data_IF_665001970908
#
_entry.id   IF_665001970908
#
_cell.length_a   1.000
_cell.length_b   1.000
_cell.length_c   1.000
_cell.angle_alpha   90.00
_cell.angle_beta   90.00
_cell.angle_gamma   90.00
#
_symmetry.space_group_name_H-M   'P 1'
#
loop_
_entity.id
_entity.type
_entity.pdbx_description
1 polymer ?
#
# COMPACT_ATOMS: atom_id res chain seq x y z
N UNK A 1 12.75 21.21 -4.04
CA UNK A 1 12.31 20.41 -3.29
C UNK A 1 11.09 20.87 -2.22
N UNK A 2 10.59 19.80 -1.99
CA UNK A 2 8.86 20.32 -1.87
C UNK A 2 8.54 20.93 -0.66
N UNK A 3 7.51 21.40 0.07
CA UNK A 3 7.16 22.02 1.47
C UNK A 3 7.71 21.52 2.83
N UNK A 4 7.51 20.07 2.02
CA UNK A 4 7.48 19.05 3.34
C UNK A 4 8.73 18.58 3.62
N UNK A 5 9.63 18.73 2.13
CA UNK A 5 10.90 17.93 2.45
C UNK A 5 11.87 18.99 3.17
N UNK A 6 11.43 20.17 2.75
CA UNK A 6 12.01 21.62 3.02
C UNK A 6 11.62 21.39 4.73
N UNK A 7 10.43 21.53 5.60
CA UNK A 7 10.03 21.30 6.65
C UNK A 7 10.74 19.72 7.50
N UNK A 8 11.48 18.50 6.95
CA UNK A 8 12.10 17.64 7.82
C UNK A 8 13.39 17.63 7.39
N UNK A 9 13.59 18.61 6.56
CA UNK A 9 15.42 19.07 6.46
C UNK A 9 15.93 20.04 7.57
N UNK A 10 14.85 20.78 7.75
CA UNK A 10 14.55 22.39 8.81
C UNK A 10 14.36 21.02 10.23
N UNK A 11 13.63 20.17 10.62
CA UNK A 11 14.34 19.58 11.39
C UNK A 11 15.16 18.77 12.18
N UNK A 12 16.29 18.51 10.77
CA UNK A 12 17.23 17.83 10.83
C UNK A 12 17.23 16.63 10.11
N UNK A 13 15.66 16.35 9.74
CA UNK A 13 15.71 14.67 8.89
C UNK A 13 16.47 14.91 7.36
N UNK A 14 17.42 14.03 7.66
CA UNK A 14 18.22 13.81 6.42
C UNK A 14 17.29 13.03 5.38
N UNK A 15 16.71 13.11 4.70
CA UNK A 15 16.00 12.56 3.39
C UNK A 15 16.86 12.72 2.05
N UNK A 16 16.38 10.78 1.60
CA UNK A 16 17.03 10.63 0.32
C UNK A 16 15.21 9.96 -0.87
N UNK A 17 15.79 10.26 -2.03
CA UNK A 17 15.39 9.56 -3.23
C UNK A 17 15.23 8.41 -3.47
N UNK A 18 14.20 7.65 -3.66
CA UNK A 18 14.68 6.33 -4.26
C UNK A 18 13.39 6.26 -5.61
N UNK A 19 13.60 5.17 -6.42
CA UNK A 19 12.49 5.00 -7.37
C UNK A 19 11.33 5.93 -7.12
N UNK A 20 11.49 5.96 -8.49
CA UNK A 20 10.03 6.96 -8.40
C UNK A 20 9.34 7.50 -8.04
N UNK A 21 10.19 8.46 -7.45
CA UNK A 21 10.52 10.14 -6.70
C UNK A 21 10.01 9.54 -5.24
N UNK A 22 10.21 8.08 -4.34
CA UNK A 22 9.59 7.74 -2.85
C UNK A 22 10.90 8.35 -2.45
N UNK A 23 10.34 9.31 -1.26
CA UNK A 23 11.35 9.79 -0.41
C UNK A 23 11.24 8.88 1.12
N UNK A 24 12.70 8.57 1.76
CA UNK A 24 12.66 7.86 2.52
C UNK A 24 13.83 8.83 3.20
N UNK A 25 13.69 8.09 4.89
CA UNK A 25 14.91 8.90 5.77
C UNK A 25 15.89 8.22 5.38
N UNK A 26 16.94 8.85 5.50
CA UNK A 26 18.35 8.36 5.43
C UNK A 26 18.62 7.03 5.88
N UNK A 27 18.27 7.04 7.43
CA UNK A 27 18.56 6.34 8.51
C UNK A 27 17.27 4.79 7.88
N UNK A 28 16.94 4.87 7.31
CA UNK A 28 15.49 3.45 6.54
C UNK A 28 14.57 3.46 8.10
N UNK A 29 14.60 4.45 8.87
CA UNK A 29 13.72 3.82 10.39
C UNK A 29 12.92 4.96 10.59
N UNK A 30 11.49 4.54 10.27
CA UNK A 30 10.26 5.53 10.35
C UNK A 30 10.13 5.91 11.86
N UNK A 31 10.58 5.36 13.01
CA UNK A 31 11.19 5.90 14.19
C UNK A 31 11.75 7.12 13.91
N UNK A 32 13.01 7.43 12.78
CA UNK A 32 13.24 8.81 12.96
C UNK A 32 12.71 10.01 12.26
N UNK A 33 11.12 9.65 11.76
CA UNK A 33 10.66 10.73 11.69
C UNK A 33 9.46 10.76 12.71
N UNK A 34 9.45 10.06 13.36
CA UNK A 34 8.62 10.30 14.45
C UNK A 34 8.53 10.86 15.33
N UNK A 35 10.39 10.70 16.07
CA UNK A 35 10.64 11.36 16.87
C UNK A 35 11.36 12.98 17.22
N UNK A 36 11.58 13.21 15.58
CA UNK A 36 12.11 14.01 15.03
C UNK A 36 10.93 15.35 15.01
N UNK A 37 9.52 14.71 14.84
CA UNK A 37 8.06 15.62 15.10
C UNK A 37 8.04 15.73 16.31
N UNK A 38 8.21 14.50 17.24
CA UNK A 38 8.12 14.65 18.91
C UNK A 38 8.74 15.87 19.34
N UNK A 39 9.71 15.86 19.48
CA UNK A 39 10.96 16.92 19.44
C UNK A 39 10.43 17.98 19.23
N UNK A 40 10.29 18.98 17.96
CA UNK A 40 9.85 19.50 17.03
C UNK A 40 8.66 19.97 18.10
N UNK A 41 7.73 19.16 18.29
CA UNK A 41 6.52 19.78 18.93
C UNK A 41 6.32 20.25 20.85
N UNK A 42 7.30 19.17 21.19
CA UNK A 42 8.17 19.69 22.38
C UNK A 42 8.75 21.24 22.93
N UNK A 43 9.29 21.32 21.62
CA UNK A 43 10.33 22.53 21.89
C UNK A 43 9.41 23.85 21.19
N UNK A 44 8.48 23.60 20.73
CA UNK A 44 7.47 24.36 20.63
C UNK A 44 6.30 24.64 21.71
N UNK A 45 6.84 23.87 22.52
CA UNK A 45 5.58 23.74 23.94
C UNK A 45 4.12 23.35 23.77
N UNK A 46 3.87 22.21 22.93
CA UNK A 46 2.96 21.55 22.13
C UNK A 46 2.72 20.67 23.78
N UNK A 47 1.69 20.53 24.03
CA UNK A 47 1.07 19.29 25.26
C UNK A 47 0.80 18.05 25.29
N UNK A 48 1.89 17.02 24.80
CA UNK A 48 1.39 16.01 24.57
C UNK A 48 0.94 14.43 25.24
N UNK A 49 -0.54 14.19 25.51
CA UNK A 49 -0.98 13.20 26.35
C UNK A 49 -0.91 11.55 25.68
N UNK A 50 -0.17 11.24 26.17
CA UNK A 50 -0.15 10.08 25.98
C UNK A 50 -1.00 8.91 26.58
N UNK A 51 -1.68 7.63 26.09
CA UNK A 51 -2.41 6.65 26.88
C UNK A 51 -3.38 7.35 27.03
N UNK A 52 -4.21 8.45 26.87
CA UNK A 52 -5.62 9.21 27.08
C UNK A 52 -6.14 9.12 25.98
N UNK A 53 -7.13 7.97 25.84
CA UNK A 53 -7.94 8.09 25.11
C UNK A 53 -9.25 9.02 25.35
N UNK A 54 -9.47 9.40 24.02
CA UNK A 54 -10.99 10.41 23.55
C UNK A 54 -11.91 9.22 23.98
N UNK A 55 -12.72 9.79 24.58
CA UNK A 55 -13.83 8.85 24.51
C UNK A 55 -15.39 9.41 24.04
N UNK A 56 -15.33 10.71 23.81
CA UNK A 56 -16.38 10.98 23.26
C UNK A 56 -16.20 12.86 23.28
N UNK A 57 -16.87 13.20 22.04
CA UNK A 57 -17.02 14.65 21.96
C UNK A 57 -18.55 15.03 21.88
N UNK A 58 -18.20 16.17 22.67
CA UNK A 58 -19.22 17.09 22.35
C UNK A 58 -19.66 18.64 22.30
N UNK A 59 -20.25 19.31 22.46
CA UNK A 59 -20.36 21.07 21.83
C UNK A 59 -21.57 21.58 23.21
N UNK A 60 -21.15 22.35 23.46
CA UNK A 60 -21.79 23.35 24.66
C UNK A 60 -20.82 24.55 24.92
N UNK A 61 -21.52 25.33 23.73
CA UNK A 61 -20.65 26.90 23.89
C UNK A 61 -19.43 26.29 23.05
N UNK A 62 -18.24 26.02 23.88
CA UNK A 62 -17.31 25.45 23.58
C UNK A 62 -17.03 23.77 22.93
N UNK A 63 -15.94 23.31 22.91
CA UNK A 63 -15.99 21.73 22.78
C UNK A 63 -14.95 21.48 23.95
N UNK A 64 -15.70 20.27 24.37
CA UNK A 64 -16.04 19.50 25.63
C UNK A 64 -15.32 17.50 25.30
N UNK A 65 -13.68 17.55 25.47
CA UNK A 65 -13.45 16.50 25.02
C UNK A 65 -13.34 15.20 26.31
N UNK A 66 -14.11 14.07 26.27
CA UNK A 66 -13.90 13.46 27.61
C UNK A 66 -13.22 12.84 27.10
N UNK A 67 -12.60 11.99 28.46
CA UNK A 67 -11.29 11.12 28.30
C UNK A 67 -11.46 9.48 28.68
N UNK A 68 -10.21 8.92 28.61
CA UNK A 68 -10.93 7.77 29.74
C UNK A 68 -10.77 7.49 30.84
N UNK A 69 -9.90 8.52 31.47
CA UNK A 69 -9.69 8.97 33.14
C UNK A 69 -11.32 9.83 33.67
N UNK A 70 -12.42 9.88 32.61
CA UNK A 70 -13.44 10.77 33.22
C UNK A 70 -12.90 11.88 33.17
N UNK A 71 -11.97 12.45 33.01
CA UNK A 71 -11.73 13.99 32.74
C UNK A 71 -12.17 14.90 31.82
N UNK A 72 -12.42 15.88 31.46
CA UNK A 72 -12.30 16.66 30.15
C UNK A 72 -11.79 18.26 29.75
N UNK A 73 -11.57 18.38 28.49
CA UNK A 73 -10.33 18.90 27.91
C UNK A 73 -11.65 20.01 27.81
N UNK A 74 -11.33 21.63 27.22
CA UNK A 74 -12.14 22.03 26.77
C UNK A 74 -11.57 23.03 25.99
N UNK A 75 -12.04 23.45 24.42
CA UNK A 75 -11.11 24.16 23.64
C UNK A 75 -12.11 25.02 22.96
N UNK A 76 -11.86 26.04 22.46
CA UNK A 76 -12.45 26.86 21.12
C UNK A 76 -12.78 26.07 19.99
N UNK A 77 -11.36 25.59 19.29
CA UNK A 77 -11.12 25.06 18.28
C UNK A 77 -10.48 23.21 18.24
N UNK A 78 -11.18 22.26 17.63
CA UNK A 78 -10.96 21.22 17.88
C UNK A 78 -10.45 20.23 16.43
N UNK A 79 -9.46 20.22 16.41
CA UNK A 79 -9.04 18.72 15.21
C UNK A 79 -9.02 17.38 15.20
N UNK A 80 -9.74 17.13 14.26
CA UNK A 80 -9.57 15.17 14.30
C UNK A 80 -9.08 14.85 13.53
N UNK A 81 -8.20 14.09 13.85
CA UNK A 81 -7.06 13.54 13.12
C UNK A 81 -6.48 12.13 13.65
N UNK A 82 -7.53 11.39 13.66
CA UNK A 82 -7.50 10.11 14.13
C UNK A 82 -7.20 8.92 12.98
N UNK A 83 -6.87 9.38 11.83
CA UNK A 83 -6.87 8.54 10.71
C UNK A 83 -8.47 7.85 10.47
N UNK A 84 -7.93 6.40 9.58
CA UNK A 84 -9.29 5.66 9.22
C UNK A 84 -9.32 4.62 9.92
N UNK A 85 -9.15 3.40 9.63
CA UNK A 85 -9.41 1.98 10.07
C UNK A 85 -8.64 0.95 9.51
N UNK A 86 -7.88 1.05 8.84
CA UNK A 86 -6.65 0.71 8.17
C UNK A 86 -6.35 -0.17 9.33
N UNK A 87 -5.61 -1.38 9.47
CA UNK A 87 -4.31 -1.17 10.38
C UNK A 87 -4.60 -0.98 12.26
N UNK A 88 -5.83 -1.25 12.36
CA UNK A 88 -6.53 -1.03 13.64
C UNK A 88 -6.12 -1.29 15.02
N UNK A 89 -4.92 -2.40 14.92
CA UNK A 89 -4.27 -2.86 15.94
C UNK A 89 -2.97 -1.90 16.48
N UNK A 90 -2.96 -0.80 15.30
CA UNK A 90 -1.72 0.12 15.47
C UNK A 90 -3.07 1.53 16.19
N UNK A 91 -3.93 1.95 16.52
CA UNK A 91 -5.00 2.46 17.47
C UNK A 91 -5.51 3.15 16.18
N UNK A 92 -5.66 3.53 15.03
CA UNK A 92 -6.67 3.73 14.24
C UNK A 92 -8.04 2.97 13.97
N UNK A 93 -8.81 2.89 14.94
CA UNK A 93 -10.25 2.37 15.47
C UNK A 93 -11.15 3.16 14.91
N UNK A 94 -11.47 4.27 13.86
CA UNK A 94 -12.14 4.68 13.40
C UNK A 94 -13.35 5.31 14.79
N UNK A 95 -12.69 5.57 15.54
CA UNK A 95 -13.28 6.36 16.81
C UNK A 95 -13.80 7.87 15.96
N UNK A 96 -13.08 8.37 15.41
CA UNK A 96 -13.11 10.00 15.17
C UNK A 96 -14.28 9.66 13.90
N UNK A 97 -14.32 9.08 13.25
CA UNK A 97 -15.66 8.69 12.28
C UNK A 97 -17.01 8.64 13.07
N UNK A 98 -16.69 7.88 13.89
CA UNK A 98 -18.23 7.49 14.33
C UNK A 98 -18.41 8.91 15.24
N UNK A 99 -17.34 9.88 15.60
CA UNK A 99 -17.70 11.04 16.41
C UNK A 99 -18.24 12.10 15.31
N UNK A 100 -17.73 11.74 14.21
CA UNK A 100 -18.09 12.40 12.78
C UNK A 100 -19.50 12.36 12.51
N UNK A 101 -19.71 11.32 12.47
CA UNK A 101 -21.46 10.94 12.27
C UNK A 101 -22.34 11.75 13.12
N UNK A 102 -21.77 11.38 14.82
CA UNK A 102 -22.56 11.84 15.96
C UNK A 102 -22.67 13.59 15.57
N UNK A 103 -22.22 14.40 15.24
CA UNK A 103 -21.93 15.42 14.79
C UNK A 103 -22.55 15.73 13.74
N UNK A 104 -23.06 14.86 13.07
CA UNK A 104 -23.95 15.04 11.54
C UNK A 104 -23.14 15.25 10.40
N UNK A 105 -21.73 14.73 10.48
CA UNK A 105 -21.27 14.36 9.17
C UNK A 105 -22.12 13.26 8.43
N UNK A 106 -21.62 13.08 7.02
CA UNK A 106 -21.83 12.13 6.51
C UNK A 106 -20.50 11.45 6.48
N UNK A 107 -20.24 9.86 5.86
CA UNK A 107 -19.55 9.10 5.56
C UNK A 107 -19.75 8.36 4.50
N UNK A 108 -18.80 8.47 3.93
CA UNK A 108 -18.82 7.89 1.99
C UNK A 108 -18.42 6.28 2.38
N UNK A 109 -18.79 5.45 1.45
CA UNK A 109 -18.17 3.88 1.76
C UNK A 109 -16.76 3.66 1.81
N UNK A 110 -16.80 3.18 3.29
CA UNK A 110 -15.33 2.96 3.42
C UNK A 110 -15.45 1.57 3.15
N UNK A 111 -14.33 1.01 2.64
CA UNK A 111 -13.58 -0.32 2.56
C UNK A 111 -11.52 -0.33 2.52
N UNK A 112 -11.30 -1.15 2.41
CA UNK A 112 -9.97 -1.71 2.21
C UNK A 112 -9.01 -1.05 1.18
N UNK A 113 -8.23 -0.36 1.52
CA UNK A 113 -7.62 0.27 0.31
C UNK A 113 -6.01 -0.32 -0.17
N UNK A 114 -5.23 -0.61 -0.79
CA UNK A 114 -4.27 -1.07 -0.41
C UNK A 114 -4.17 -2.19 0.22
N UNK A 115 -4.12 -3.32 -0.12
CA UNK A 115 -4.81 -5.11 0.46
C UNK A 115 -4.39 -5.82 -0.08
N UNK A 116 -3.48 -7.17 0.62
CA UNK A 116 -2.62 -8.19 0.00
C UNK A 116 -4.45 -9.26 -0.83
N UNK A 117 -3.76 -10.04 -1.36
CA UNK A 117 -4.93 -10.71 -2.12
C UNK A 117 -4.57 -12.02 -1.90
N UNK A 118 -5.50 -12.58 -1.41
CA UNK A 118 -6.11 -14.16 -1.88
C UNK A 118 -6.11 -14.66 -3.18
N UNK A 119 -5.52 -15.80 -3.57
CA UNK A 119 -5.52 -16.91 -4.51
C UNK A 119 -5.97 -18.36 -4.62
N UNK A 120 -6.52 -18.53 -5.56
CA UNK A 120 -6.87 -19.75 -5.92
C UNK A 120 -5.93 -20.69 -5.48
N UNK A 121 -5.13 -20.33 -6.32
CA UNK A 121 -3.87 -21.80 -6.48
C UNK A 121 -2.72 -21.33 -5.46
N UNK A 122 -2.31 -22.49 -4.80
CA UNK A 122 -1.68 -22.65 -3.65
C UNK A 122 0.17 -22.31 -3.99
N UNK A 123 0.57 -22.33 -5.08
CA UNK A 123 1.89 -22.16 -5.47
C UNK A 123 2.69 -20.69 -4.80
N UNK A 124 2.20 -19.98 -4.73
CA UNK A 124 2.85 -18.69 -3.91
C UNK A 124 3.37 -18.94 -2.68
N UNK A 125 2.60 -20.22 -2.13
CA UNK A 125 2.97 -20.48 -0.79
C UNK A 125 4.35 -21.10 -0.64
N UNK A 126 4.81 -22.58 -1.96
CA UNK A 126 6.08 -22.52 -2.20
C UNK A 126 7.29 -21.78 -2.60
N UNK A 127 6.87 -20.62 -2.58
CA UNK A 127 8.06 -19.55 -2.81
C UNK A 127 7.67 -18.25 -1.77
N UNK A 128 7.21 -18.43 -0.52
CA UNK A 128 6.39 -17.76 -0.09
C UNK A 128 7.61 -16.77 0.60
N UNK A 129 7.63 -15.61 0.92
CA UNK A 129 8.66 -14.87 1.66
C UNK A 129 9.59 -14.02 0.23
N UNK A 130 9.09 -14.77 -1.05
CA UNK A 130 10.23 -14.07 -1.98
C UNK A 130 9.87 -12.44 -2.33
N UNK A 131 10.08 -11.63 -2.91
CA UNK A 131 9.84 -10.79 -3.24
C UNK A 131 10.60 -10.34 -4.45
N UNK A 132 9.99 -9.66 -5.79
CA UNK A 132 10.43 -9.33 -7.13
C UNK A 132 9.73 -8.43 -7.39
N UNK A 133 10.52 -7.25 -8.18
CA UNK A 133 9.59 -6.65 -9.21
C UNK A 133 9.41 -7.44 -10.52
N UNK A 134 8.12 -7.17 -10.62
CA UNK A 134 6.93 -7.64 -11.69
C UNK A 134 5.75 -6.44 -12.15
N UNK A 135 5.87 -6.95 -13.40
CA UNK A 135 4.52 -6.07 -14.33
C UNK A 135 2.98 -7.19 -13.50
N UNK A 136 2.33 -6.91 -13.29
CA UNK A 136 0.96 -7.24 -12.87
C UNK A 136 0.07 -6.19 -13.57
N UNK A 137 -0.98 -7.43 -14.45
CA UNK A 137 -2.17 -7.08 -15.07
C UNK A 137 -3.23 -7.51 -14.67
N UNK A 138 -3.87 -6.94 -14.31
CA UNK A 138 -5.83 -7.82 -13.51
C UNK A 138 -6.50 -7.40 -14.88
N UNK A 139 -7.30 -9.28 -14.77
CA UNK A 139 -8.28 -9.12 -16.29
C UNK A 139 -9.59 -9.62 -15.45
N UNK A 140 -10.48 -9.58 -16.01
CA UNK A 140 -11.82 -9.81 -15.81
C UNK A 140 -12.68 -10.22 -16.94
N UNK A 141 -13.09 -11.34 -17.19
CA UNK A 141 -14.22 -11.85 -18.61
C UNK A 141 -12.86 -11.32 -19.45
N UNK A 142 -11.91 -11.24 -19.61
CA UNK A 142 -10.30 -10.98 -20.61
C UNK A 142 -10.32 -9.65 -20.65
N UNK A 143 -11.23 -8.69 -19.92
CA UNK A 143 -11.04 -7.25 -19.84
C UNK A 143 -9.78 -6.75 -19.25
N UNK A 144 -8.94 -5.76 -19.40
CA UNK A 144 -8.00 -5.12 -18.97
C UNK A 144 -8.69 -4.40 -17.74
N UNK A 145 -8.25 -4.73 -16.23
CA UNK A 145 -8.82 -3.77 -15.27
C UNK A 145 -8.41 -2.56 -14.84
N UNK A 146 -6.88 -3.07 -14.99
CA UNK A 146 -5.90 -2.22 -14.70
C UNK A 146 -4.08 -3.12 -14.41
N UNK A 147 -3.50 -2.51 -14.79
CA UNK A 147 -2.31 -2.58 -14.92
C UNK A 147 -0.60 -1.72 -14.37
N UNK A 148 0.02 -2.18 -13.41
CA UNK A 148 0.83 -1.58 -12.67
C UNK A 148 2.56 -2.30 -12.79
N UNK A 149 3.55 -1.69 -12.29
CA UNK A 149 4.85 -2.75 -12.07
C UNK A 149 5.07 -2.04 -10.70
N UNK A 150 5.54 -2.85 -9.95
CA UNK A 150 6.32 -2.65 -8.87
C UNK A 150 6.74 -3.95 -8.25
N UNK A 151 6.84 -3.75 -6.75
CA UNK A 151 7.16 -5.07 -5.60
C UNK A 151 6.33 -5.93 -5.97
N UNK A 152 6.19 -6.95 -5.90
CA UNK A 152 5.60 -8.34 -5.97
C UNK A 152 5.99 -8.89 -4.63
N UNK A 153 5.26 -9.42 -3.67
CA UNK A 153 5.55 -10.16 -2.64
C UNK A 153 4.69 -11.25 -2.84
N UNK A 154 5.19 -12.80 -2.79
CA UNK A 154 4.56 -13.78 -2.78
C UNK A 154 4.08 -14.47 -1.29
N UNK A 155 3.24 -14.79 -0.71
CA UNK A 155 2.85 -14.92 0.28
C UNK A 155 2.29 -16.60 0.43
N UNK A 156 1.92 -16.88 2.05
CA UNK A 156 1.23 -18.09 2.54
C UNK A 156 -0.18 -18.11 1.25
N UNK A 157 -0.78 -16.99 1.25
CA UNK A 157 -1.99 -17.18 1.01
C UNK A 157 -2.57 -16.76 -0.56
N UNK A 158 -1.24 -16.37 -1.11
CA UNK A 158 -1.25 -15.55 -2.46
C UNK A 158 -0.05 -14.92 -2.54
N UNK A 159 -0.64 -13.18 -2.90
CA UNK A 159 0.10 -12.08 -3.24
C UNK A 159 0.18 -10.61 -2.24
N UNK A 160 1.15 -10.26 -2.01
CA UNK A 160 1.03 -8.61 -1.64
C UNK A 160 2.35 -7.95 -2.31
N UNK A 161 2.42 -6.95 -1.78
CA UNK A 161 3.59 -5.94 -2.78
C UNK A 161 2.63 -4.46 -3.10
N UNK A 162 3.44 -3.85 -3.64
CA UNK A 162 2.80 -2.42 -3.55
C UNK A 162 1.72 -2.54 -5.09
N UNK A 163 2.58 -3.77 -6.28
CA UNK A 163 2.11 -3.94 -7.12
C UNK A 163 0.83 -4.45 -7.31
N UNK A 164 0.38 -5.79 -6.55
CA UNK A 164 -0.49 -6.47 -6.50
C UNK A 164 -1.65 -5.42 -5.23
N UNK A 165 -0.93 -4.48 -4.24
CA UNK A 165 -2.15 -4.01 -3.58
C UNK A 165 -2.82 -2.44 -4.45
N UNK A 166 -1.95 -2.03 -5.18
CA UNK A 166 -2.67 -0.93 -5.82
C UNK A 166 -3.67 -1.67 -6.97
N UNK A 167 -3.77 -2.50 -7.38
CA UNK A 167 -5.06 -2.96 -7.98
C UNK A 167 -6.20 -3.29 -7.30
N UNK A 168 -6.12 -3.75 -5.81
CA UNK A 168 -7.16 -3.87 -5.37
C UNK A 168 -8.40 -2.88 -5.08
N UNK A 169 -8.33 -1.47 -5.14
CA UNK A 169 -9.34 -1.02 -5.31
C UNK A 169 -10.32 -1.09 -6.62
N UNK A 170 -9.40 -1.62 -7.68
CA UNK A 170 -10.59 -1.50 -8.68
C UNK A 170 -10.74 -3.01 -8.95
N UNK A 171 -10.07 -4.09 -8.16
CA UNK A 171 -10.47 -5.22 -8.25
C UNK A 171 -11.84 -5.40 -7.37
N UNK A 172 -11.94 -4.91 -6.47
CA UNK A 172 -12.95 -5.52 -5.38
C UNK A 172 -14.09 -5.42 -5.35
N UNK A 173 -14.44 -5.13 -6.73
CA UNK A 173 -16.34 -4.50 -6.87
C UNK A 173 -16.58 -5.32 -7.56
N UNK A 174 -15.32 -6.02 -8.33
CA UNK A 174 -15.97 -7.06 -9.25
C UNK A 174 -15.86 -8.62 -9.16
N UNK A 175 -15.07 -8.92 -7.71
CA UNK A 175 -15.06 -10.14 -7.28
C UNK A 175 -16.37 -10.42 -6.85
N UNK A 176 -17.17 -9.72 -6.70
CA UNK A 176 -18.42 -10.39 -6.03
C UNK A 176 -19.44 -10.85 -7.38
N UNK A 177 -19.09 -10.60 -8.34
CA UNK A 177 -20.13 -10.69 -9.93
C UNK A 177 -19.23 -11.37 -11.40
N UNK A 178 -17.69 -10.91 -10.73
CA UNK A 178 -16.74 -12.01 -11.82
C UNK A 178 -15.63 -12.98 -11.09
N UNK A 179 -15.39 -13.68 -12.48
CA UNK A 179 -13.79 -14.43 -11.70
C UNK A 179 -12.59 -12.83 -12.12
N UNK A 180 -11.62 -12.89 -11.61
CA UNK A 180 -10.35 -11.84 -11.90
C UNK A 180 -9.06 -12.25 -11.69
N UNK A 181 -8.56 -12.79 -12.60
CA UNK A 181 -7.15 -12.61 -12.61
C UNK A 181 -6.04 -11.87 -12.66
N UNK A 182 -5.16 -12.14 -12.26
CA UNK A 182 -3.73 -11.52 -11.95
C UNK A 182 -2.72 -12.10 -13.26
N UNK A 183 -1.97 -11.31 -13.49
CA UNK A 183 -1.68 -11.79 -15.21
C UNK A 183 -0.01 -11.13 -14.98
N UNK A 184 0.99 -12.06 -14.38
CA UNK A 184 2.21 -11.79 -13.58
C UNK A 184 3.57 -11.85 -14.77
N UNK A 185 4.07 -10.92 -14.41
CA UNK A 185 5.17 -10.91 -16.04
C UNK A 185 6.35 -10.43 -14.98
N UNK A 186 7.46 -11.46 -14.98
CA UNK A 186 8.37 -11.71 -14.30
C UNK A 186 9.64 -10.74 -14.65
N UNK A 187 9.60 -10.14 -15.86
CA UNK A 187 10.63 -9.22 -16.75
C UNK A 187 9.95 -8.75 -17.19
N UNK A 188 9.53 -7.05 -16.88
CA UNK A 188 8.45 -6.48 -17.28
C UNK A 188 9.24 -5.34 -17.98
N UNK A 189 10.31 -5.32 -18.14
CA UNK A 189 11.64 -4.23 -18.24
C UNK A 189 12.06 -5.29 -19.55
N UNK A 190 12.07 -6.30 -20.20
CA UNK A 190 12.12 -7.20 -21.59
C UNK A 190 11.33 -7.79 -22.14
N UNK A 191 11.70 -7.41 -23.43
CA UNK A 191 10.79 -8.14 -24.64
C UNK A 191 10.80 -9.70 -24.61
N UNK A 192 9.78 -10.69 -25.10
CA UNK A 192 9.99 -12.04 -24.76
C UNK A 192 11.02 -11.96 -25.78
N UNK A 193 11.24 -11.00 -27.08
CA UNK A 193 12.49 -11.28 -27.79
C UNK A 193 13.69 -11.38 -26.88
N UNK A 194 14.30 -10.61 -26.38
CA UNK A 194 14.99 -10.42 -25.55
C UNK A 194 15.34 -11.54 -24.32
N UNK A 195 14.53 -11.26 -23.21
CA UNK A 195 14.38 -12.48 -22.87
C UNK A 195 14.69 -13.66 -23.54
N UNK A 196 14.30 -14.59 -24.41
CA UNK A 196 14.12 -15.55 -25.56
C UNK A 196 16.02 -15.71 -25.86
N UNK A 197 16.90 -14.44 -26.22
CA UNK A 197 18.24 -14.06 -26.62
C UNK A 197 19.17 -14.53 -25.28
N UNK A 198 18.58 -13.88 -24.04
CA UNK A 198 19.14 -14.14 -22.52
C UNK A 198 19.22 -15.59 -22.68
N UNK A 199 18.40 -16.19 -22.35
CA UNK A 199 17.78 -17.85 -22.11
C UNK A 199 18.22 -18.90 -22.65
N UNK A 200 18.45 -18.49 -24.35
CA UNK A 200 19.60 -19.39 -25.27
C UNK A 200 20.48 -18.86 -24.67
N UNK A 201 21.03 -18.01 -24.43
CA UNK A 201 22.84 -17.44 -24.26
C UNK A 201 23.23 -18.29 -22.57
N UNK A 202 22.28 -18.70 -21.86
CA UNK A 202 22.63 -18.98 -20.43
C UNK A 202 22.57 -20.62 -21.32
N UNK A 203 21.69 -21.43 -21.97
CA UNK A 203 21.16 -22.54 -22.31
C UNK A 203 22.52 -23.22 -23.21
N UNK A 204 23.31 -22.28 -23.82
CA UNK A 204 24.42 -22.75 -24.87
C UNK A 204 25.70 -23.00 -23.91
N UNK A 205 25.71 -21.68 -22.92
CA UNK A 205 26.88 -22.42 -21.97
C UNK A 205 26.32 -23.08 -20.38
N UNK A 206 25.43 -23.67 -20.53
CA UNK A 206 25.04 -24.33 -19.56
C UNK A 206 25.92 -25.56 -19.47
N UNK A 207 26.60 -26.14 -20.35
CA UNK A 207 27.49 -27.49 -20.12
C UNK A 207 26.00 -28.66 -19.43
N UNK A 208 26.93 -29.28 -18.73
CA UNK A 208 26.42 -30.60 -17.99
C UNK A 208 24.60 -29.93 -16.80
N UNK A 209 25.08 -28.57 -16.77
CA UNK A 209 23.79 -28.31 -15.83
C UNK A 209 22.56 -28.63 -16.25
N UNK A 210 21.50 -28.49 -15.25
CA UNK A 210 19.78 -28.88 -15.50
C UNK A 210 19.52 -27.88 -15.79
N UNK A 211 17.99 -27.66 -15.95
CA UNK A 211 17.18 -26.31 -16.25
C UNK A 211 17.16 -25.31 -15.07
N UNK A 212 17.03 -26.14 -13.90
CA UNK A 212 17.49 -25.28 -12.50
C UNK A 212 18.43 -24.66 -12.34
N UNK A 213 19.43 -25.78 -12.50
CA UNK A 213 20.79 -25.00 -11.96
C UNK A 213 21.32 -23.62 -13.06
N UNK A 214 21.15 -23.93 -14.49
CA UNK A 214 21.11 -23.15 -15.16
C UNK A 214 20.46 -21.67 -15.39
N UNK A 215 18.90 -21.90 -14.50
CA UNK A 215 18.63 -20.68 -14.12
C UNK A 215 18.65 -19.77 -12.81
N UNK A 216 19.63 -20.32 -12.04
CA UNK A 216 19.94 -19.31 -10.64
C UNK A 216 20.42 -18.60 -10.38
N UNK A 217 21.28 -17.89 -11.94
CA UNK A 217 21.60 -16.49 -11.92
C UNK A 217 20.48 -15.15 -12.83
N UNK A 218 19.29 -16.05 -13.25
CA UNK A 218 18.75 -15.48 -13.75
C UNK A 218 17.15 -15.07 -12.48
N UNK A 219 16.73 -15.95 -11.94
CA UNK A 219 15.84 -16.05 -11.21
C UNK A 219 16.05 -16.88 -9.61
N UNK A 220 15.61 -16.47 -8.55
CA UNK A 220 15.58 -16.55 -7.28
C UNK A 220 15.05 -18.26 -7.64
N UNK A 221 15.86 -19.38 -6.76
CA UNK A 221 16.03 -20.75 -6.60
C UNK A 221 14.70 -21.27 -6.76
N UNK A 222 13.87 -20.67 -5.55
CA UNK A 222 12.23 -21.09 -5.37
C UNK A 222 11.59 -20.74 -6.53
N UNK A 223 11.67 -20.29 -7.29
CA UNK A 223 10.72 -19.71 -8.58
C UNK A 223 10.70 -20.38 -9.83
N UNK A 224 11.77 -20.83 -9.80
CA UNK A 224 12.37 -21.93 -10.83
C UNK A 224 11.30 -23.49 -11.38
N UNK A 225 11.38 -23.85 -10.28
CA UNK A 225 10.62 -25.28 -10.13
C UNK A 225 8.75 -25.01 -10.55
N UNK A 226 8.72 -23.95 -9.93
CA UNK A 226 7.58 -23.22 -10.39
C UNK A 226 7.22 -23.14 -11.76
N UNK A 227 7.94 -22.22 -12.63
CA UNK A 227 8.29 -22.17 -14.18
C UNK A 227 8.20 -22.92 -14.65
N UNK A 228 9.36 -24.11 -14.01
CA UNK A 228 9.27 -25.52 -14.83
C UNK A 228 8.02 -26.59 -15.04
N UNK A 229 6.99 -26.35 -14.41
CA UNK A 229 6.11 -26.70 -14.07
C UNK A 229 4.88 -26.42 -14.81
N UNK A 230 4.76 -25.30 -15.22
CA UNK A 230 4.29 -24.17 -16.00
C UNK A 230 4.34 -24.42 -17.24
N UNK A 231 5.66 -24.54 -17.51
CA UNK A 231 6.18 -25.10 -18.92
C UNK A 231 6.28 -26.34 -19.14
N UNK A 232 5.82 -27.05 -18.47
CA UNK A 232 5.71 -28.64 -18.36
C UNK A 232 7.18 -29.42 -18.65
N UNK A 233 8.35 -28.32 -18.17
CA UNK A 233 9.39 -29.08 -18.18
C UNK A 233 10.23 -29.67 -16.79
N UNK A 234 10.79 -31.15 -17.34
CA UNK A 234 11.62 -31.66 -15.93
C UNK A 234 12.98 -30.42 -15.32
N UNK A 235 12.91 -29.98 -14.42
CA UNK A 235 13.65 -29.32 -13.72
C UNK A 235 15.19 -29.71 -13.90
N UNK A 236 15.54 -31.08 -13.85
CA UNK A 236 16.33 -31.92 -13.70
C UNK A 236 16.91 -32.38 -15.07
N UNK A 237 16.14 -31.67 -16.03
CA UNK A 237 16.35 -31.65 -17.66
C UNK A 237 17.99 -31.15 -18.02
N UNK A 238 19.03 -31.43 -18.78
CA UNK A 238 20.06 -31.01 -19.15
C UNK A 238 19.65 -29.30 -19.85
N UNK A 239 19.93 -28.56 -19.64
CA UNK A 239 19.69 -26.94 -19.94
C UNK A 239 20.08 -27.25 -21.59
N UNK A 240 21.02 -27.94 -22.13
CA UNK A 240 21.30 -27.70 -23.41
C UNK A 240 20.40 -28.28 -24.12
N UNK A 241 19.87 -29.22 -23.61
CA UNK A 241 18.81 -30.23 -24.55
C UNK A 241 17.72 -29.85 -24.24
N UNK A 242 17.02 -28.02 -23.95
CA UNK A 242 15.78 -27.95 -24.19
C UNK A 242 16.10 -27.20 -25.30
N UNK A 243 14.72 -28.09 -26.17
CA UNK A 243 14.32 -27.36 -27.56
C UNK A 243 13.76 -26.14 -27.67
N UNK A 244 14.32 -25.44 -29.13
CA UNK A 244 13.51 -24.15 -29.06
C UNK A 244 12.08 -23.98 -28.35
N UNK A 245 11.17 -24.61 -29.04
CA UNK A 245 10.01 -24.27 -28.53
C UNK A 245 9.58 -24.72 -27.01
N UNK A 246 10.41 -25.28 -26.54
CA UNK A 246 10.30 -25.42 -24.87
C UNK A 246 10.96 -24.67 -24.21
N UNK A 247 12.02 -23.63 -24.81
CA UNK A 247 12.44 -22.47 -24.23
C UNK A 247 11.62 -21.36 -24.45
N UNK A 248 10.72 -20.97 -25.62
CA UNK A 248 9.65 -20.05 -25.83
C UNK A 248 8.44 -19.98 -24.44
N UNK A 249 8.24 -21.71 -24.24
CA UNK A 249 7.54 -22.14 -23.46
C UNK A 249 8.28 -21.35 -21.89
N UNK A 250 9.09 -21.65 -21.76
CA UNK A 250 9.86 -20.72 -20.59
C UNK A 250 9.36 -19.31 -20.47
N UNK A 251 10.09 -18.81 -21.53
CA UNK A 251 9.44 -16.90 -21.68
C UNK A 251 8.26 -16.64 -21.66
N UNK A 252 7.03 -17.20 -22.14
CA UNK A 252 5.46 -17.18 -21.95
C UNK A 252 5.20 -17.21 -20.67
N UNK A 253 5.57 -18.58 -20.16
CA UNK A 253 5.53 -18.48 -18.44
C UNK A 253 6.15 -17.05 -17.87
N UNK A 254 7.59 -16.66 -18.27
CA UNK A 254 7.75 -15.86 -17.42
C UNK A 254 7.05 -14.34 -17.32
N UNK A 255 6.83 -14.24 -18.57
CA UNK A 255 6.30 -12.95 -18.50
C UNK A 255 4.48 -12.87 -18.74
N UNK A 256 3.84 -14.34 -18.43
CA UNK A 256 2.79 -14.08 -18.16
C UNK A 256 2.04 -15.22 -17.16
N UNK A 257 2.59 -15.57 -15.97
CA UNK A 257 2.31 -16.48 -14.85
C UNK A 257 1.30 -15.96 -14.42
N UNK A 258 0.04 -17.06 -14.38
CA UNK A 258 -1.52 -16.51 -14.05
C UNK A 258 -2.17 -16.96 -12.31
N UNK A 259 -2.82 -16.02 -11.51
CA UNK A 259 -3.11 -16.06 -10.74
C UNK A 259 -4.73 -16.00 -10.28
N UNK A 260 -5.60 -16.69 -9.61
CA UNK A 260 -7.11 -16.25 -9.40
C UNK A 260 -7.31 -15.98 -8.54
N UNK A 261 -7.64 -14.19 -8.51
CA UNK A 261 -7.85 -13.98 -7.33
C UNK A 261 -9.23 -14.52 -6.39
N UNK A 262 -9.08 -15.18 -5.07
CA UNK A 262 -10.32 -15.69 -4.60
C UNK A 262 -10.84 -14.62 -3.60
N UNK A 263 -10.05 -13.43 -2.73
CA UNK A 263 -10.99 -12.56 -2.68
C UNK A 263 -9.62 -11.82 -1.28
N UNK A 264 -10.00 -10.29 -1.41
CA UNK A 264 -9.27 -9.43 -0.84
C UNK A 264 -8.41 -9.27 0.48
N UNK A 265 -7.74 -9.07 1.75
CA UNK A 265 -7.62 -9.26 2.51
C UNK A 265 -8.34 -8.79 3.49
N UNK A 266 -8.55 -9.04 4.41
CA UNK A 266 -9.39 -7.84 5.59
C UNK A 266 -9.00 -6.58 5.84
N UNK A 267 -9.85 -5.60 6.11
CA UNK A 267 -9.49 -4.16 6.72
C UNK A 267 -8.08 -3.92 7.44
N UNK A 268 -8.13 -4.88 8.59
CA UNK A 268 -7.03 -4.99 9.48
C UNK A 268 -5.61 -5.35 8.96
N UNK A 269 -5.47 -5.87 7.78
CA UNK A 269 -3.90 -6.35 6.68
C UNK A 269 -4.04 -4.86 6.10
N UNK A 270 -4.77 -3.85 5.65
CA UNK A 270 -4.90 -2.79 4.56
C UNK A 270 -3.91 -1.85 5.56
N UNK A 271 -3.17 -1.28 4.06
CA UNK A 271 -2.24 0.05 4.11
C UNK A 271 -3.35 1.29 4.74
N UNK A 272 -4.71 1.12 4.00
CA UNK A 272 -5.43 2.45 3.53
C UNK A 272 -6.92 2.28 3.78
N UNK A 273 -7.17 3.49 4.29
CA UNK A 273 -8.61 3.26 4.32
C UNK A 273 -9.20 3.75 3.44
N UNK A 274 -9.92 3.57 2.22
CA UNK A 274 -10.44 4.51 0.97
C UNK A 274 -12.01 4.92 1.50
N UNK A 275 -12.47 5.76 1.46
CA UNK A 275 -13.54 6.49 2.11
C UNK A 275 -13.60 6.82 3.44
N UNK A 276 -14.48 8.17 4.01
CA UNK A 276 -14.04 8.86 4.81
C UNK A 276 -14.60 9.72 5.43
N UNK A 277 -14.69 10.75 5.67
CA UNK A 277 -15.76 12.35 5.94
C UNK A 277 -16.16 12.49 4.22
N UNK A 278 -17.19 12.87 4.05
CA UNK A 278 -17.39 13.39 2.73
C UNK A 278 -16.77 14.64 2.47
N UNK A 279 -15.62 14.89 1.73
CA UNK A 279 -14.81 16.11 1.46
C UNK A 279 -15.86 17.44 0.86
N UNK A 280 -16.45 17.26 0.26
CA UNK A 280 -18.06 18.34 0.40
C UNK A 280 -18.45 18.62 1.29
N UNK A 281 -18.47 17.99 2.38
CA UNK A 281 -19.19 19.04 3.84
C UNK A 281 -17.73 19.68 4.69
N UNK A 282 -16.84 19.96 4.13
CA UNK A 282 -15.29 20.07 4.36
C UNK A 282 -14.94 21.58 3.64
N UNK A 283 -14.51 23.06 4.28
CA UNK A 283 -14.21 23.59 3.32
C UNK A 283 -12.43 23.71 2.75
N UNK A 284 -12.40 23.32 1.46
CA UNK A 284 -10.60 23.42 1.07
C UNK A 284 -9.83 23.97 1.18
N UNK A 285 -10.33 25.02 1.72
CA UNK A 285 -9.02 26.14 2.18
C UNK A 285 -8.64 26.07 3.71
N UNK A 286 -9.38 25.41 4.31
CA UNK A 286 -8.93 25.66 6.19
C UNK A 286 -9.32 23.76 6.28
N UNK A 287 -10.06 23.38 6.12
CA UNK A 287 -10.36 22.07 6.67
C UNK A 287 -11.17 21.83 7.68
N UNK A 288 -11.64 22.99 7.76
CA UNK A 288 -13.07 23.35 8.78
C UNK A 288 -13.72 22.72 8.19
N UNK A 289 -14.81 22.00 9.35
CA UNK A 289 -16.24 21.49 8.82
C UNK A 289 -17.07 22.72 8.31
N UNK A 290 -17.79 22.72 7.39
CA UNK A 290 -19.17 23.48 6.64
C UNK A 290 -20.54 23.30 7.72
N UNK A 291 -20.51 22.13 8.45
CA UNK A 291 -21.59 22.26 9.45
C UNK A 291 -21.10 22.87 10.92
N UNK A 292 -20.42 22.66 11.43
CA UNK A 292 -19.75 23.13 12.53
C UNK A 292 -18.27 24.15 12.66
N UNK A 293 -18.63 25.26 13.18
CA UNK A 293 -17.77 26.36 13.13
C UNK A 293 -16.59 25.80 14.24
N UNK A 294 -15.30 25.54 14.20
CA UNK A 294 -14.26 25.37 14.89
C UNK A 294 -13.93 23.69 15.12
N UNK A 295 -14.97 23.27 14.46
CA UNK A 295 -14.34 21.78 14.06
C UNK A 295 -13.32 21.29 12.58
N UNK A 296 -12.51 20.60 12.66
CA UNK A 296 -11.56 20.35 11.89
C UNK A 296 -11.41 19.16 11.46
N UNK A 297 -10.89 18.71 10.23
CA UNK A 297 -11.03 17.29 9.76
C UNK A 297 -9.10 17.11 9.47
N UNK A 298 -7.87 16.17 9.39
CA UNK A 298 -7.08 16.20 9.19
C UNK A 298 -6.61 14.92 8.55
N UNK A 299 -5.73 14.33 7.29
CA UNK A 299 -5.69 13.12 7.24
C UNK A 299 -6.54 12.02 6.45
N UNK A 300 -6.34 10.71 6.90
CA UNK A 300 -7.15 9.42 6.50
C UNK A 300 -8.40 9.76 7.11
N UNK A 301 -9.07 10.34 7.62
CA UNK A 301 -10.26 10.68 8.38
C UNK A 301 -11.41 11.38 7.30
N UNK A 302 -10.23 12.09 6.31
CA UNK A 302 -10.91 12.57 5.13
C UNK A 302 -11.00 11.20 4.12
N UNK A 303 -12.10 11.69 3.25
CA UNK A 303 -12.60 10.65 2.14
C UNK A 303 -11.29 11.14 1.14
N UNK A 304 -10.38 11.54 0.89
CA UNK A 304 -8.44 11.69 0.10
C UNK A 304 -8.25 10.16 1.00
N UNK A 305 -8.05 9.17 -0.31
CA UNK A 305 -6.80 8.57 -0.30
C UNK A 305 -5.99 8.51 -1.60
N UNK A 306 -4.39 8.22 -1.79
CA UNK A 306 -3.92 8.08 -2.74
C UNK A 306 -3.03 6.30 -2.57
N UNK A 307 -2.55 6.97 -4.49
CA UNK A 307 -1.53 5.53 -4.35
C UNK A 307 -0.71 4.95 -2.97
N UNK A 308 0.08 3.67 -3.41
CA UNK A 308 1.34 3.65 -2.48
C UNK A 308 2.01 4.64 -2.73
N UNK A 309 3.64 4.57 -1.99
CA UNK A 309 4.91 5.32 -2.53
C UNK A 309 4.49 6.72 -1.72
N UNK A 310 3.64 7.25 -0.99
CA UNK A 310 3.80 8.06 -0.40
C UNK A 310 3.33 9.44 -0.25
N UNK A 311 2.37 9.21 -1.09
CA UNK A 311 1.13 9.83 -1.37
C UNK A 311 -0.27 10.28 -0.33
N UNK A 312 0.00 8.92 0.22
CA UNK A 312 -1.38 9.33 1.87
C UNK A 312 -0.23 9.93 3.04
N UNK A 313 0.82 9.81 3.16
CA UNK A 313 1.67 10.55 3.92
C UNK A 313 1.70 12.10 3.71
N UNK A 314 2.06 12.13 2.86
CA UNK A 314 2.18 14.29 1.55
C UNK A 314 0.59 14.58 2.21
N UNK A 315 -0.82 13.58 1.82
CA UNK A 315 -2.03 14.40 2.08
C UNK A 315 -2.08 14.52 3.74
N UNK A 316 -1.52 13.41 5.04
CA UNK A 316 -1.41 13.45 5.98
C UNK A 316 -1.05 15.20 6.46
N UNK A 317 0.09 15.24 5.90
CA UNK A 317 0.95 16.25 6.46
C UNK A 317 0.49 17.72 5.67
N UNK A 318 0.52 17.61 4.41
CA UNK A 318 -0.56 19.23 3.57
C UNK A 318 -1.88 19.47 4.25
N UNK A 319 -2.73 18.22 5.06
CA UNK A 319 -4.14 18.52 5.50
C UNK A 319 -3.62 18.92 6.54
N UNK A 320 -2.60 18.06 7.97
CA UNK A 320 -2.41 18.59 9.55
C UNK A 320 -2.07 19.96 9.13
N UNK A 321 -1.05 20.40 8.45
CA UNK A 321 -0.69 21.61 8.28
C UNK A 321 -1.79 22.28 7.98
N UNK A 322 -2.92 22.83 7.37
CA UNK A 322 -3.34 23.22 6.75
C UNK A 322 -4.28 23.79 8.07
N UNK A 323 -4.87 22.44 8.66
CA UNK A 323 -6.20 22.27 9.89
C UNK A 323 -5.35 23.36 10.58
N UNK A 324 -3.75 23.02 10.98
CA UNK A 324 -3.30 23.59 11.97
C UNK A 324 -3.51 25.08 12.18
N UNK A 325 -3.32 25.33 11.02
CA UNK A 325 -2.68 26.94 10.60
C UNK A 325 -4.11 27.64 10.60
N UNK A 326 -5.23 26.83 10.15
CA UNK A 326 -6.58 27.62 10.13
C UNK A 326 -7.39 27.33 11.47
N UNK A 327 -6.93 26.73 12.42
CA UNK A 327 -7.51 26.84 14.02
C UNK A 327 -7.05 27.56 14.86
N UNK A 328 -5.70 27.86 14.33
CA UNK A 328 -5.26 29.55 15.55
C UNK A 328 -6.72 30.15 15.39
#
# INVERSE_FOLDING_TARGET
>A
QTAVMKFFNNLGLVLKEEDNGRIFPRTNQSSSVAEVMRLALVEHGVHILLNTQVKAIERQGVWKVLLNNQSALKTDSLIIATGGRAAHYLGSTGDGLYWAQKLGHSLTPIHAALVPMETVETWPKEIQGIKVEAGIRATSNDNKIGETTGDLLFTSYGVSGTAAMALAGSIAPLLKTSRVRLHIDLFPDMTKEELDLIILHIFQNAGKRTLRGSLIGLLPDRIIPVVARFAKLDEHKQAGKISHANRLEIVRVLKDITLTVSKLRPMKEAQVTAGGIDTREIKPQSLESKLMKGLYFAGEIIDVDGDSGGFNLQWAWSSGHLAGMSAE
#
